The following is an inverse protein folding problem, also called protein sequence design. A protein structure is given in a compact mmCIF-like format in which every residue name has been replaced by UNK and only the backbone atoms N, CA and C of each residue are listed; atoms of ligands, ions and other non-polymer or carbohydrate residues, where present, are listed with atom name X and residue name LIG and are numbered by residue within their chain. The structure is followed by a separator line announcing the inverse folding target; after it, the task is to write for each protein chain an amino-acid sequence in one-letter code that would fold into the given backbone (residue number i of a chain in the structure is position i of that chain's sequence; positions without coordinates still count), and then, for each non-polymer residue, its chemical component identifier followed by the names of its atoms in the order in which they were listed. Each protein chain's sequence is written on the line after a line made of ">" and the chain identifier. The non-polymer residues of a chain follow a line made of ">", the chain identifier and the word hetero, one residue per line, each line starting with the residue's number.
data_IF_519039504902
#
_entry.id   IF_519039504902
#
_cell.length_a   1.000
_cell.length_b   1.000
_cell.length_c   1.000
_cell.angle_alpha   90.00
_cell.angle_beta   90.00
_cell.angle_gamma   90.00
#
_symmetry.space_group_name_H-M   'P 1'
#
loop_
_entity.id
_entity.type
_entity.pdbx_description
1 polymer ?
#
# COMPACT_ATOMS: atom_id res chain seq x y z
N UNK A 1 1.57 19.24 -10.32
CA UNK A 1 0.31 20.14 -9.74
C UNK A 1 1.24 20.41 -7.94
N UNK A 2 1.46 18.90 -7.83
CA UNK A 2 2.25 18.66 -6.38
C UNK A 2 3.78 19.64 -6.27
N UNK A 3 4.22 19.88 -6.86
CA UNK A 3 5.22 20.55 -6.76
C UNK A 3 4.84 21.94 -6.83
N UNK A 4 4.18 22.77 -7.48
CA UNK A 4 3.61 24.04 -7.51
C UNK A 4 2.87 23.70 -5.69
N UNK A 5 2.37 23.12 -5.62
CA UNK A 5 1.54 22.72 -4.15
C UNK A 5 2.69 22.99 -3.15
N UNK A 6 4.03 22.08 -3.15
CA UNK A 6 4.76 22.48 -2.52
C UNK A 6 5.18 24.16 -2.00
N UNK A 7 5.55 24.61 -3.25
CA UNK A 7 6.31 25.83 -3.47
C UNK A 7 4.91 27.08 -3.10
N UNK A 8 4.08 27.00 -3.19
CA UNK A 8 3.15 27.95 -3.11
C UNK A 8 2.86 28.02 -1.42
N UNK A 9 2.14 26.89 -0.51
CA UNK A 9 2.51 26.80 0.50
C UNK A 9 3.65 27.28 1.22
N UNK A 10 5.47 26.81 0.76
CA UNK A 10 6.25 27.54 1.52
C UNK A 10 5.88 29.30 1.32
N UNK A 11 5.68 29.63 0.41
CA UNK A 11 5.79 30.84 -0.26
C UNK A 11 4.60 31.73 0.80
N UNK A 12 3.38 31.25 0.97
CA UNK A 12 2.44 31.68 1.52
C UNK A 12 2.73 31.85 3.42
N UNK A 13 3.47 30.34 3.51
CA UNK A 13 4.49 30.45 5.01
C UNK A 13 5.23 31.95 5.34
N UNK A 14 6.12 31.80 4.15
CA UNK A 14 7.27 33.16 4.67
C UNK A 14 6.65 34.68 4.06
N UNK A 15 5.56 34.84 3.54
CA UNK A 15 5.26 36.06 3.11
C UNK A 15 4.34 36.50 3.99
N UNK A 16 3.47 35.81 4.28
CA UNK A 16 2.23 35.99 5.07
C UNK A 16 2.12 35.75 6.81
N UNK A 17 3.20 35.01 7.09
CA UNK A 17 3.46 34.07 8.42
C UNK A 17 2.14 33.34 8.79
N UNK A 18 2.24 32.51 7.83
CA UNK A 18 0.71 31.51 8.35
C UNK A 18 1.38 29.89 8.79
N UNK A 19 0.78 29.41 9.68
CA UNK A 19 1.44 28.26 10.36
C UNK A 19 0.73 27.38 8.86
N UNK A 20 2.27 26.74 7.97
CA UNK A 20 1.69 26.36 6.79
C UNK A 20 2.82 25.11 6.95
N UNK A 21 2.82 23.57 6.73
CA UNK A 21 3.95 22.85 6.60
C UNK A 21 3.36 21.81 5.76
N UNK A 22 4.47 21.43 4.96
CA UNK A 22 4.55 20.59 3.35
C UNK A 22 4.56 19.24 4.41
N UNK A 23 3.60 18.26 4.58
CA UNK A 23 4.01 17.06 4.68
C UNK A 23 4.56 16.10 2.69
N UNK A 24 5.81 15.60 3.37
CA UNK A 24 6.19 14.61 2.19
C UNK A 24 5.68 13.45 2.22
N UNK A 25 4.59 12.85 2.04
CA UNK A 25 4.34 11.37 2.56
C UNK A 25 4.63 10.40 1.36
N UNK A 26 5.65 9.48 2.34
CA UNK A 26 5.65 8.07 1.49
C UNK A 26 4.43 7.20 1.13
N UNK A 27 4.43 6.38 0.61
CA UNK A 27 3.58 5.52 0.14
C UNK A 27 2.95 4.76 1.90
N UNK A 28 1.74 5.01 1.94
CA UNK A 28 0.27 5.21 3.27
C UNK A 28 -0.46 4.10 3.00
N UNK A 29 -0.68 3.34 3.86
CA UNK A 29 -1.38 2.25 3.45
C UNK A 29 -2.51 1.48 4.43
N UNK A 30 -3.07 1.77 4.34
CA UNK A 30 -4.77 0.77 5.07
C UNK A 30 -5.95 0.31 4.21
N UNK A 31 -7.03 -0.74 5.01
CA UNK A 31 -7.97 -1.03 4.49
C UNK A 31 -8.91 -0.25 3.60
N UNK A 32 -8.57 0.84 4.05
CA UNK A 32 -9.35 2.33 3.16
C UNK A 32 -8.33 2.74 2.01
N UNK A 33 -6.93 2.07 1.66
CA UNK A 33 -6.69 2.17 0.61
C UNK A 33 -7.66 2.28 -0.94
N UNK A 34 -7.46 3.35 -1.56
CA UNK A 34 -7.76 3.10 -3.31
C UNK A 34 -7.60 1.38 -4.18
N UNK A 35 -8.99 1.09 -4.48
CA UNK A 35 -8.95 -0.37 -4.80
C UNK A 35 -7.86 -0.35 -6.21
N UNK A 36 -7.16 0.71 -6.92
CA UNK A 36 -6.52 0.71 -8.24
C UNK A 36 -4.94 0.80 -7.47
N UNK A 37 -4.65 1.01 -6.20
CA UNK A 37 -3.23 0.76 -5.64
C UNK A 37 -2.87 -0.66 -5.58
N UNK A 38 -1.51 -0.53 -6.08
CA UNK A 38 -0.60 -2.29 -5.42
C UNK A 38 -1.03 -2.88 -4.32
N UNK A 39 -1.17 -2.39 -3.33
CA UNK A 39 -0.90 -2.91 -1.77
C UNK A 39 -2.33 -3.63 -1.36
N UNK A 40 -3.52 -2.47 -2.52
CA UNK A 40 -4.90 -2.86 -2.01
C UNK A 40 -5.70 -3.86 -3.40
N UNK A 41 -5.40 -4.30 -3.91
CA UNK A 41 -5.04 -5.22 -5.11
C UNK A 41 -4.68 -6.18 -5.18
N UNK A 42 -3.90 -6.26 -4.35
CA UNK A 42 -3.08 -7.34 -3.81
C UNK A 42 -3.97 -8.02 -3.03
N UNK A 43 -4.08 -7.42 -1.21
CA UNK A 43 -5.07 -7.54 -0.43
C UNK A 43 -6.45 -8.18 -0.98
N UNK A 44 -7.08 -7.69 -1.86
CA UNK A 44 -8.26 -7.68 -2.35
C UNK A 44 -8.11 -8.99 -3.17
N UNK A 45 -7.07 -9.23 -3.90
CA UNK A 45 -7.63 -10.78 -4.98
C UNK A 45 -7.05 -11.87 -3.93
N UNK A 46 -6.03 -11.65 -3.23
CA UNK A 46 -5.51 -12.95 -1.99
C UNK A 46 -6.97 -13.12 -1.25
N UNK A 47 -7.58 -12.12 -0.92
CA UNK A 47 -8.73 -12.17 -0.08
C UNK A 47 -9.81 -13.29 -1.13
N UNK A 48 -10.24 -12.66 -2.25
CA UNK A 48 -10.87 -13.27 -3.49
C UNK A 48 -10.45 -14.91 -3.95
N UNK A 49 -9.11 -14.96 -3.95
CA UNK A 49 -8.77 -16.05 -4.39
C UNK A 49 -9.20 -16.88 -3.10
N UNK A 50 -8.34 -16.86 -1.84
CA UNK A 50 -8.96 -17.52 -0.89
C UNK A 50 -10.38 -18.10 -0.70
N UNK A 51 -11.33 -17.14 -1.11
CA UNK A 51 -12.59 -17.94 -1.27
C UNK A 51 -13.28 -18.24 -2.15
N UNK A 52 -12.56 -18.61 -3.51
CA UNK A 52 -12.83 -19.23 -4.96
C UNK A 52 -13.51 -17.94 -5.67
N UNK A 53 -13.12 -17.21 -5.62
CA UNK A 53 -13.95 -15.53 -6.32
C UNK A 53 -13.10 -16.08 -7.23
N UNK A 54 -11.85 -15.40 -7.24
CA UNK A 54 -10.68 -15.32 -8.39
C UNK A 54 -9.53 -16.34 -8.27
N UNK A 55 -9.46 -16.98 -9.38
CA UNK A 55 -8.21 -17.84 -9.96
C UNK A 55 -6.78 -16.72 -9.93
N UNK A 56 -6.58 -15.92 -10.59
CA UNK A 56 -4.78 -15.47 -10.56
C UNK A 56 -4.97 -13.49 -10.30
N UNK A 57 -4.27 -13.43 -9.79
CA UNK A 57 -3.95 -11.95 -9.44
C UNK A 57 -2.60 -11.78 -10.65
N UNK A 58 -2.82 -10.66 -11.56
CA UNK A 58 -1.90 -10.13 -12.26
C UNK A 58 -1.58 -8.77 -12.02
N UNK A 59 -0.23 -8.82 -12.22
CA UNK A 59 0.64 -7.29 -12.20
C UNK A 59 1.70 -7.33 -13.03
N UNK A 60 2.08 -5.87 -12.76
CA UNK A 60 3.50 -5.52 -13.47
C UNK A 60 4.97 -6.12 -13.20
N UNK A 61 5.43 -4.86 -13.01
CA UNK A 61 6.84 -5.34 -11.66
C UNK A 61 6.55 -5.55 -10.49
N UNK A 62 7.06 -6.76 -10.12
CA UNK A 62 6.90 -7.48 -8.61
C UNK A 62 8.18 -6.62 -8.09
N UNK A 63 9.55 -6.07 -8.83
CA UNK A 63 10.63 -6.24 -7.78
C UNK A 63 10.92 -4.86 -7.70
N UNK A 64 10.34 -3.85 -8.19
CA UNK A 64 9.98 -2.79 -7.52
C UNK A 64 9.76 -2.55 -5.92
N UNK A 65 10.51 -1.88 -5.27
CA UNK A 65 10.75 -1.58 -4.19
C UNK A 65 10.33 0.06 -3.50
N UNK A 66 9.32 -0.46 -2.37
CA UNK A 66 8.43 1.23 -2.21
C UNK A 66 8.70 0.97 -0.56
N UNK A 67 8.44 2.41 -0.08
CA UNK A 67 8.43 2.46 1.19
C UNK A 67 6.89 2.78 1.78
N UNK A 68 6.43 1.44 2.19
CA UNK A 68 4.89 1.50 2.68
C UNK A 68 5.17 1.72 4.25
N UNK A 69 4.11 2.37 4.56
CA UNK A 69 3.61 2.56 6.12
C UNK A 69 2.46 2.50 6.48
N UNK A 70 1.79 2.43 7.08
CA UNK A 70 0.41 2.80 7.94
C UNK A 70 0.07 4.20 7.91
N UNK A 71 -1.32 3.89 7.57
CA UNK A 71 -2.29 5.24 7.30
C UNK A 71 -2.32 6.31 8.34
N UNK A 72 -2.22 5.43 9.70
CA UNK A 72 -2.38 5.77 11.04
C UNK A 72 -1.14 6.74 11.55
N UNK A 73 0.06 5.85 11.24
CA UNK A 73 0.92 6.64 11.56
C UNK A 73 1.19 8.23 10.90
N UNK A 74 1.16 7.53 9.54
CA UNK A 74 0.88 9.68 8.56
C UNK A 74 0.56 10.70 9.03
N UNK A 75 -1.08 9.91 9.55
CA UNK A 75 -2.20 10.78 10.18
C UNK A 75 -1.42 11.21 11.05
N UNK A 76 -0.99 10.83 12.11
CA UNK A 76 -0.35 11.62 13.97
C UNK A 76 1.03 12.38 13.35
N UNK A 77 1.91 12.04 12.37
CA UNK A 77 2.31 12.86 11.83
C UNK A 77 2.33 14.44 11.38
N UNK A 78 0.91 14.32 10.65
CA UNK A 78 0.34 15.23 10.23
C UNK A 78 -0.03 16.18 11.22
N UNK A 79 -0.81 15.51 12.41
CA UNK A 79 -0.78 16.37 13.30
C UNK A 79 -0.11 17.15 14.46
N UNK A 80 1.59 16.18 14.29
CA UNK A 80 2.25 16.46 15.26
C UNK A 80 2.91 17.54 14.23
N UNK A 81 3.35 17.96 12.93
CA UNK A 81 3.43 18.81 12.30
C UNK A 81 2.51 20.22 12.97
N UNK A 82 1.38 20.06 13.22
CA UNK A 82 0.97 21.10 13.07
C UNK A 82 1.24 21.83 15.16
N UNK A 83 1.65 20.53 15.27
CA UNK A 83 1.82 21.20 17.18
C UNK A 83 3.44 21.22 17.11
N UNK A 84 4.57 21.59 16.20
CA UNK A 84 5.41 21.78 16.30
C UNK A 84 5.29 23.35 16.36
N UNK A 85 6.65 23.87 17.05
CA UNK A 85 6.81 25.48 17.51
C UNK A 85 6.60 26.26 16.54
N UNK A 86 7.37 25.85 15.08
CA UNK A 86 7.82 26.28 13.95
C UNK A 86 7.01 25.50 12.88
N UNK A 87 6.43 26.33 11.82
CA UNK A 87 6.10 25.23 10.35
C UNK A 87 7.23 25.08 9.74
N UNK A 88 7.29 24.28 9.24
CA UNK A 88 7.91 23.45 8.57
C UNK A 88 7.91 22.50 7.58
N UNK A 89 8.65 21.74 6.78
CA UNK A 89 8.15 20.88 6.13
C UNK A 89 8.76 19.23 6.29
N UNK A 90 8.12 18.31 6.34
CA UNK A 90 8.57 16.89 7.14
C UNK A 90 8.07 15.91 6.15
N UNK A 91 9.78 15.38 5.56
CA UNK A 91 9.07 13.84 5.24
C UNK A 91 8.55 12.76 6.16
N UNK A 92 7.68 11.93 6.01
CA UNK A 92 6.89 10.56 6.60
C UNK A 92 7.49 9.73 5.86
N UNK A 93 8.21 8.83 6.16
CA UNK A 93 8.14 7.21 5.65
C UNK A 93 8.85 6.73 6.84
N UNK A 94 8.86 5.36 6.42
CA UNK A 94 9.75 4.24 7.51
C UNK A 94 10.85 3.85 7.44
N UNK A 95 11.76 4.68 6.32
CA UNK A 95 13.18 4.48 6.08
C UNK A 95 13.40 3.05 5.90
N UNK A 96 12.08 2.21 5.42
CA UNK A 96 12.67 0.92 5.06
C UNK A 96 12.17 0.36 3.44
N UNK A 97 12.46 -0.45 2.71
CA UNK A 97 11.85 -0.62 1.53
C UNK A 97 11.92 -1.91 1.28
N UNK A 98 10.61 -2.64 0.49
CA UNK A 98 10.56 -3.64 0.38
C UNK A 98 9.54 -3.79 -1.07
N UNK A 99 10.26 -4.84 -2.20
CA UNK A 99 9.89 -5.21 -3.20
C UNK A 99 8.28 -5.73 -2.99
N UNK A 100 7.42 -5.40 -4.22
CA UNK A 100 6.18 -5.99 -4.25
C UNK A 100 6.31 -7.68 -4.39
N UNK A 101 6.68 -8.17 -4.89
CA UNK A 101 6.92 -9.67 -4.71
C UNK A 101 6.77 -10.46 -2.93
N UNK A 102 7.70 -9.20 -2.42
CA UNK A 102 7.82 -9.55 -0.16
C UNK A 102 6.20 -9.40 -0.24
N UNK A 103 5.71 -8.52 -0.80
CA UNK A 103 4.09 -8.16 -0.33
C UNK A 103 3.46 -8.69 -0.75
N UNK A 104 3.66 -9.38 -1.59
CA UNK A 104 2.82 -10.27 -2.25
C UNK A 104 2.79 -11.91 -1.43
N UNK A 105 4.09 -12.29 -1.27
CA UNK A 105 3.97 -13.77 -0.18
C UNK A 105 3.76 -13.00 1.74
N UNK A 106 4.00 -11.96 1.75
CA UNK A 106 3.27 -12.14 3.30
C UNK A 106 1.81 -12.40 3.00
N UNK A 107 0.73 -11.48 2.23
CA UNK A 107 -0.40 -11.17 2.04
C UNK A 107 -0.88 -12.78 1.70
N UNK A 108 -0.37 -13.47 1.14
CA UNK A 108 -0.79 -15.38 0.75
C UNK A 108 -0.72 -15.75 2.23
N UNK A 109 0.89 -15.42 2.56
CA UNK A 109 0.69 -16.45 3.80
C UNK A 109 -0.20 -16.31 4.90
N UNK A 110 -0.62 -14.79 5.10
CA UNK A 110 -1.96 -14.16 5.82
C UNK A 110 -3.29 -15.73 5.33
N UNK A 111 -3.48 -15.87 4.76
CA UNK A 111 -4.47 -16.89 4.39
C UNK A 111 -3.87 -18.51 4.29
N UNK A 112 -3.09 -18.79 4.59
CA UNK A 112 -1.96 -20.11 5.14
C UNK A 112 -1.66 -20.88 3.36
N UNK A 113 -1.77 -19.88 2.28
CA UNK A 113 -0.60 -19.90 0.86
C UNK A 113 0.15 -19.89 1.02
N UNK A 114 1.18 -20.74 0.76
CA UNK A 114 3.10 -20.68 0.45
C UNK A 114 3.34 -20.83 -1.52
N UNK A 115 3.88 -19.27 -1.16
CA UNK A 115 3.97 -19.01 -3.18
C UNK A 115 5.25 -20.08 -3.19
N UNK A 116 5.80 -20.28 -4.58
CA UNK A 116 6.69 -20.34 -5.10
C UNK A 116 6.66 -19.58 -6.51
N UNK A 117 8.14 -19.14 -6.92
CA UNK A 117 8.29 -18.51 -8.13
C UNK A 117 8.56 -19.39 -8.86
N UNK A 118 8.13 -19.62 -10.48
CA UNK A 118 8.71 -20.03 -11.08
C UNK A 118 8.82 -19.43 -12.67
N UNK A 119 9.91 -19.84 -13.39
CA UNK A 119 10.33 -18.57 -14.54
C UNK A 119 10.95 -17.18 -14.20
N UNK A 120 11.12 -16.43 -15.79
CA UNK A 120 11.51 -15.08 -15.22
C UNK A 120 11.35 -14.22 -16.05
N UNK A 121 11.18 -12.96 -15.47
CA UNK A 121 10.49 -11.65 -16.32
C UNK A 121 9.15 -12.04 -16.84
N UNK A 122 8.20 -11.32 -17.77
CA UNK A 122 6.87 -11.44 -18.35
C UNK A 122 6.52 -12.85 -17.88
N UNK A 123 7.24 -14.48 -18.07
CA UNK A 123 6.78 -15.69 -17.89
C UNK A 123 6.58 -16.39 -16.53
N UNK A 124 6.98 -15.51 -15.33
CA UNK A 124 7.16 -15.53 -13.96
C UNK A 124 5.79 -15.77 -13.81
N UNK A 125 5.52 -16.68 -12.58
CA UNK A 125 4.46 -17.04 -12.26
C UNK A 125 4.71 -17.06 -10.65
N UNK A 126 4.10 -17.12 -9.74
CA UNK A 126 3.79 -17.20 -8.48
C UNK A 126 2.43 -18.48 -8.33
N UNK A 127 3.22 -19.71 -7.87
CA UNK A 127 2.52 -20.79 -7.84
C UNK A 127 2.22 -21.53 -6.38
N UNK A 128 0.97 -21.92 -6.04
CA UNK A 128 0.50 -22.53 -4.72
C UNK A 128 1.48 -23.54 -4.40
N UNK A 129 2.21 -23.74 -3.61
CA UNK A 129 3.17 -25.35 -3.70
C UNK A 129 2.77 -26.80 -3.35
N UNK A 130 1.05 -26.36 -2.57
CA UNK A 130 0.42 -27.58 -2.30
C UNK A 130 -0.25 -27.62 -3.15
N UNK A 131 -0.94 -26.96 -4.03
CA UNK A 131 -1.98 -27.19 -5.13
C UNK A 131 -1.22 -27.23 -6.75
N UNK A 132 0.27 -26.72 -6.71
CA UNK A 132 0.64 -26.43 -7.91
C UNK A 132 -0.38 -25.27 -8.91
N UNK A 133 -1.35 -24.47 -8.25
CA UNK A 133 -2.12 -23.28 -9.11
C UNK A 133 -1.27 -22.50 -9.19
N UNK A 134 -1.47 -21.68 -10.36
CA UNK A 134 -0.41 -20.77 -10.48
C UNK A 134 -1.45 -19.71 -9.90
N UNK A 135 -1.21 -18.76 -8.86
CA UNK A 135 -2.10 -18.26 -8.16
C UNK A 135 -1.44 -16.69 -8.10
N UNK A 136 -0.45 -15.94 -8.95
CA UNK A 136 0.08 -14.84 -9.26
C UNK A 136 0.83 -14.57 -10.79
N UNK A 137 0.42 -13.71 -11.75
CA UNK A 137 1.24 -13.74 -12.91
C UNK A 137 1.81 -12.14 -13.39
N UNK A 138 2.21 -12.09 -14.74
CA UNK A 138 3.09 -10.95 -14.81
C UNK A 138 1.32 -10.64 -16.14
N UNK A 139 1.32 -9.41 -16.08
CA UNK A 139 0.52 -8.99 -17.37
C UNK A 139 1.45 -7.83 -17.67
N UNK A 140 1.98 -7.25 -19.48
CA UNK A 140 2.48 -5.97 -19.66
C UNK A 140 1.57 -5.10 -19.38
N UNK A 141 0.39 -5.16 -19.67
CA UNK A 141 -0.23 -4.14 -19.42
C UNK A 141 -0.28 -3.36 -18.46
N UNK A 142 0.31 -3.71 -17.40
CA UNK A 142 0.61 -3.07 -15.56
C UNK A 142 1.94 -2.98 -15.62
N UNK A 143 2.56 -2.97 -16.35
CA UNK A 143 4.26 -2.50 -16.90
C UNK A 143 4.25 -0.85 -16.97
N UNK A 144 4.13 -0.37 -16.17
CA UNK A 144 4.32 0.98 -16.68
C UNK A 144 5.83 1.87 -17.10
N UNK A 145 6.20 2.49 -18.37
CA UNK A 145 7.02 3.28 -18.94
C UNK A 145 8.18 3.57 -18.25
N UNK A 146 7.65 4.15 -16.90
CA UNK A 146 8.83 5.30 -16.21
C UNK A 146 8.55 4.86 -14.52
N UNK A 147 8.72 3.46 -14.70
CA UNK A 147 8.29 2.83 -13.25
C UNK A 147 9.84 3.23 -12.09
N UNK A 148 9.23 3.78 -11.56
CA UNK A 148 10.69 4.34 -10.39
C UNK A 148 10.98 2.74 -9.37
N UNK A 149 12.10 2.27 -9.92
CA UNK A 149 12.56 0.94 -9.27
C UNK A 149 12.84 1.24 -8.19
N UNK A 150 13.18 2.25 -7.31
CA UNK A 150 13.77 2.23 -5.67
C UNK A 150 12.93 3.41 -5.51
N UNK A 151 12.07 3.31 -4.31
CA UNK A 151 11.48 4.50 -3.81
C UNK A 151 11.59 4.70 -1.91
N UNK A 152 12.54 5.21 -1.72
CA UNK A 152 13.00 4.89 -0.08
C UNK A 152 12.65 6.61 0.52
N UNK A 153 12.19 6.51 1.82
CA UNK A 153 12.02 8.00 2.12
C UNK A 153 13.10 7.85 3.72
N UNK A 154 13.56 9.09 4.31
CA UNK A 154 14.02 9.64 5.04
C UNK A 154 13.51 10.22 6.54
N UNK A 155 12.96 9.62 7.29
CA UNK A 155 11.74 10.20 8.25
C UNK A 155 13.04 11.07 9.67
N UNK A 156 14.25 10.67 9.20
CA UNK A 156 15.20 11.39 10.13
C UNK A 156 14.77 12.78 11.04
N UNK A 157 14.23 13.85 10.09
CA UNK A 157 13.85 15.08 10.54
C UNK A 157 12.59 14.97 11.58
N UNK A 158 11.45 14.77 10.79
CA UNK A 158 10.17 14.12 11.55
C UNK A 158 10.68 13.69 12.98
N UNK A 159 11.75 12.27 13.24
CA UNK A 159 12.00 11.67 14.00
C UNK A 159 12.08 12.67 15.20
N UNK A 160 13.31 13.70 14.68
CA UNK A 160 14.29 14.53 15.70
C UNK A 160 13.35 15.75 15.89
N UNK A 161 12.64 16.35 15.46
CA UNK A 161 12.05 17.71 15.69
C UNK A 161 10.24 17.25 15.71
N UNK A 162 9.86 15.98 15.20
CA UNK A 162 8.16 15.74 16.15
C UNK A 162 8.18 15.00 17.14
N UNK A 163 9.16 14.03 17.33
CA UNK A 163 9.29 12.63 18.02
C UNK A 163 8.41 11.98 17.34
N UNK A 164 8.17 12.19 15.93
CA UNK A 164 7.50 11.03 15.38
C UNK A 164 7.93 9.62 15.36
N UNK A 165 7.25 8.47 15.11
CA UNK A 165 7.75 7.06 14.75
C UNK A 165 6.59 6.31 14.79
N UNK A 166 6.56 5.46 13.16
CA UNK A 166 5.52 4.63 13.22
C UNK A 166 5.73 3.67 13.64
N UNK A 167 4.37 3.21 14.45
CA UNK A 167 3.89 2.19 15.11
C UNK A 167 3.89 0.53 14.42
N UNK A 168 3.37 0.57 13.03
CA UNK A 168 3.24 -0.52 12.45
C UNK A 168 4.17 -0.46 11.24
N UNK A 169 4.77 -2.03 11.66
CA UNK A 169 5.08 -2.62 10.53
C UNK A 169 4.81 -3.21 9.22
N UNK A 170 5.39 -3.72 8.65
CA UNK A 170 4.84 -4.33 7.29
C UNK A 170 3.86 -5.20 7.55
N UNK A 171 4.38 -6.14 8.58
CA UNK A 171 3.50 -7.54 8.12
C UNK A 171 2.41 -7.17 9.36
N UNK A 172 2.14 -6.24 9.73
CA UNK A 172 0.47 -5.83 10.77
C UNK A 172 -0.13 -5.11 9.99
N UNK A 173 0.79 -4.27 9.10
CA UNK A 173 -0.21 -3.79 7.69
C UNK A 173 -0.77 -5.01 6.95
N UNK A 174 -0.11 -5.20 6.43
CA UNK A 174 -0.34 -6.41 5.19
C UNK A 174 -1.56 -7.26 6.15
N UNK A 175 -1.42 -7.69 7.24
CA UNK A 175 -2.21 -8.95 8.15
C UNK A 175 -3.72 -7.66 8.46
N UNK A 176 -3.68 -6.34 8.97
CA UNK A 176 -4.98 -5.69 8.90
C UNK A 176 -5.68 -5.64 7.40
N UNK A 177 -4.73 -5.32 6.46
CA UNK A 177 -5.72 -5.14 5.31
C UNK A 177 -6.09 -6.40 4.64
N UNK A 178 -5.55 -7.54 4.82
CA UNK A 178 -5.75 -9.47 4.13
C UNK A 178 -7.08 -9.48 5.31
N UNK A 179 -7.23 -9.25 6.32
CA UNK A 179 -8.33 -9.60 6.87
C UNK A 179 -9.39 -9.11 6.94
N UNK A 180 -9.10 -7.52 6.56
CA UNK A 180 -10.31 -6.76 6.53
C UNK A 180 -11.18 -6.88 5.23
N UNK A 181 -10.37 -6.82 3.88
CA UNK A 181 -10.55 -7.69 3.05
C UNK A 181 -11.13 -8.87 2.63
N UNK A 182 -10.94 -9.94 3.65
CA UNK A 182 -11.43 -11.57 3.65
C UNK A 182 -13.11 -10.91 4.65
N UNK A 183 -13.11 -10.51 5.22
CA UNK A 183 -14.07 -9.94 5.53
C UNK A 183 -14.98 -9.48 5.20
N UNK A 184 -14.68 -8.36 4.39
CA UNK A 184 -15.84 -7.52 3.11
C UNK A 184 -15.82 -8.85 2.23
N UNK A 185 -15.27 -9.91 1.10
CA UNK A 185 -16.14 -10.52 0.64
C UNK A 185 -16.14 -11.90 1.20
N UNK A 186 -16.50 -11.77 2.58
CA UNK A 186 -17.35 -13.26 3.23
C UNK A 186 -18.32 -12.23 3.76
N UNK A 187 -18.81 -11.17 3.47
CA UNK A 187 -20.11 -10.92 3.74
C UNK A 187 -20.78 -10.34 2.11
N UNK A 188 -19.93 -10.25 1.01
CA UNK A 188 -20.64 -10.45 0.18
C UNK A 188 -20.89 -11.07 -0.59
N UNK A 189 -20.16 -12.41 -0.29
CA UNK A 189 -20.70 -13.84 -0.44
C UNK A 189 -21.92 -14.03 0.48
N UNK A 190 -21.94 -14.18 1.21
CA UNK A 190 -23.26 -14.05 2.02
C UNK A 190 -24.24 -13.70 1.49
N UNK A 191 -24.51 -12.09 1.36
CA UNK A 191 -25.64 -11.66 0.86
C UNK A 191 -25.78 -11.79 -0.40
N UNK A 192 -25.17 -11.95 -1.67
CA UNK A 192 -25.47 -13.16 -2.42
C UNK A 192 -26.42 -14.27 -2.41
N UNK A 193 -26.09 -15.29 -1.47
CA UNK A 193 -26.51 -16.58 -1.35
C UNK A 193 -27.53 -15.70 -0.81
N UNK A 194 -28.03 -14.83 0.13
CA UNK A 194 -29.00 -14.40 0.68
C UNK A 194 -30.19 -13.77 -0.58
N UNK A 195 -29.50 -13.55 -1.94
CA UNK A 195 -30.71 -12.88 -2.64
C UNK A 195 -30.26 -11.40 -2.68
N UNK A 196 -29.57 -11.38 -1.96
CA UNK A 196 -29.12 -9.06 -2.35
C UNK A 196 -28.10 -8.60 -3.34
N UNK A 197 -29.05 -7.80 -4.10
CA UNK A 197 -27.25 -6.95 -4.65
C UNK A 197 -27.00 -6.45 -3.72
N UNK A 198 -25.39 -7.08 -4.26
CA UNK A 198 -23.79 -6.11 -3.91
C UNK A 198 -23.87 -4.97 -4.62
N UNK A 199 -23.64 -3.88 -3.81
CA UNK A 199 -23.35 -2.59 -4.58
C UNK A 199 -21.45 -2.56 -4.79
N UNK A 200 -21.40 -3.17 -5.99
CA UNK A 200 -20.27 -3.12 -6.56
C UNK A 200 -19.30 -1.61 -6.84
N UNK A 201 -18.63 -1.33 -6.04
CA UNK A 201 -17.83 -0.19 -6.38
C UNK A 201 -16.70 0.13 -7.50
N UNK A 202 -17.37 0.40 -8.37
CA UNK A 202 -16.72 0.18 -10.05
C UNK A 202 -15.08 0.47 -9.41
N UNK A 203 -14.91 -0.40 -10.07
CA UNK A 203 -13.17 -0.56 -10.67
C UNK A 203 -12.78 0.40 -11.33
#
# INVERSE_FOLDING_TARGET
>A
AKLYGFWITKNYRESYGIFACNGILFNHESPLRGETFVTRKITRAVAKIKLGLQDTLYLGNMDAKRDWGHAKDYVEGMWLMLQAKKPDDFVLATGKTYTVRHFIELAFAEVGIKLEWKGKGEKEKGIDKKTGKTLVAIDKRYYRPAEVDHLEGDPRKAQRVLGWKHKYDLKALVNEMVQSDLELFKRDVYLKKGGHKILHEQE
#
